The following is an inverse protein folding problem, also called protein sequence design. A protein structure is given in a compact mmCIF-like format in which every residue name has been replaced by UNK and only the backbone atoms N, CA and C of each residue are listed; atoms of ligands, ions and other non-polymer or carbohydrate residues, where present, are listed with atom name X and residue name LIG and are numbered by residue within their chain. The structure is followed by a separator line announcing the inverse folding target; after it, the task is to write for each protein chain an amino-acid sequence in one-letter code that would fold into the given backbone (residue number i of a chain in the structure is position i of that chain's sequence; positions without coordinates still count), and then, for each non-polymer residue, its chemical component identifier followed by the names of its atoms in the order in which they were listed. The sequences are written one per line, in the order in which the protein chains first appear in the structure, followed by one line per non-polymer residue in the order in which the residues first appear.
data_IF_012300612873
#
_entry.id   IF_012300612873
#
_cell.length_a   1.000
_cell.length_b   1.000
_cell.length_c   1.000
_cell.angle_alpha   90.00
_cell.angle_beta   90.00
_cell.angle_gamma   90.00
#
_symmetry.space_group_name_H-M   'P 1'
#
loop_
_entity.id
_entity.type
_entity.pdbx_description
1 polymer ?
#
# COMPACT_ATOMS: atom_id res chain seq x y z
N UNK A 1 -7.69 8.90 35.68
CA UNK A 1 -6.74 9.39 35.12
C UNK A 1 -6.75 7.72 33.79
N UNK A 2 -7.22 8.82 32.58
CA UNK A 2 -7.41 8.06 31.04
C UNK A 2 -6.40 7.72 30.58
N UNK A 3 -6.22 6.67 30.31
CA UNK A 3 -5.58 5.69 29.62
C UNK A 3 -5.49 4.85 28.13
N UNK A 4 -5.15 5.78 26.97
CA UNK A 4 -5.15 5.04 25.62
C UNK A 4 -4.22 4.18 25.16
N UNK A 5 -4.37 3.16 24.37
CA UNK A 5 -3.62 2.36 23.86
C UNK A 5 -3.84 2.64 22.12
N UNK A 6 -3.03 2.97 21.25
CA UNK A 6 -3.03 3.34 20.12
C UNK A 6 -2.12 2.09 19.02
N UNK A 7 -2.91 1.32 18.31
CA UNK A 7 -2.58 0.16 18.01
C UNK A 7 -2.46 0.55 16.13
N UNK A 8 -1.12 0.88 16.07
CA UNK A 8 -0.42 1.15 14.72
C UNK A 8 -0.64 -0.06 14.05
N UNK A 9 -1.28 -0.09 12.73
CA UNK A 9 -1.05 -0.79 11.63
C UNK A 9 -0.64 -0.61 10.09
N UNK A 10 -1.18 0.03 9.46
CA UNK A 10 -0.76 0.59 7.91
C UNK A 10 -0.94 2.28 8.09
N UNK A 11 -0.76 2.62 9.06
CA UNK A 11 -1.01 3.90 9.38
C UNK A 11 0.65 4.55 10.22
N UNK A 12 1.44 3.84 9.37
CA UNK A 12 2.94 4.22 10.35
C UNK A 12 3.33 6.00 10.54
N UNK A 13 2.52 6.94 11.01
CA UNK A 13 2.97 8.36 10.86
C UNK A 13 2.05 8.98 12.49
N UNK A 14 2.56 9.75 12.33
CA UNK A 14 2.18 10.80 13.33
C UNK A 14 1.31 11.86 12.54
N UNK A 15 1.47 12.84 11.25
CA UNK A 15 0.87 13.98 11.14
C UNK A 15 -0.50 13.40 9.82
N UNK A 16 -1.65 13.66 10.18
CA UNK A 16 -3.03 13.40 9.86
C UNK A 16 -3.24 12.12 10.13
N UNK A 17 -3.17 11.54 11.49
CA UNK A 17 -3.77 10.21 12.81
C UNK A 17 -4.60 11.00 12.88
N UNK A 18 -5.98 10.69 12.45
CA UNK A 18 -7.02 11.00 13.86
C UNK A 18 -7.41 10.12 14.86
N UNK A 19 -7.00 8.75 15.24
CA UNK A 19 -6.54 7.90 16.26
C UNK A 19 -5.64 8.45 17.09
N UNK A 20 -4.24 8.72 16.56
CA UNK A 20 -3.52 9.47 18.04
C UNK A 20 -4.29 10.25 17.78
N UNK A 21 -4.13 11.28 17.01
CA UNK A 21 -4.86 12.74 17.59
C UNK A 21 -5.84 12.67 18.44
N UNK A 22 -7.07 11.75 18.78
CA UNK A 22 -8.33 11.31 19.25
C UNK A 22 -7.47 11.20 20.52
N UNK A 23 -6.93 10.09 20.96
CA UNK A 23 -6.20 9.76 22.09
C UNK A 23 -5.47 10.40 22.84
N UNK A 24 -4.73 11.58 21.62
CA UNK A 24 -3.55 12.56 22.50
C UNK A 24 -4.64 14.03 22.70
N UNK A 25 -5.54 14.12 22.36
CA UNK A 25 -6.45 14.89 23.03
C UNK A 25 -7.12 13.98 24.51
N UNK A 26 -7.90 13.08 24.49
CA UNK A 26 -8.80 12.47 25.51
C UNK A 26 -7.91 11.44 26.41
N UNK A 27 -6.37 11.63 26.64
CA UNK A 27 -6.01 10.96 27.43
C UNK A 27 -4.95 11.35 28.05
N UNK A 28 -4.56 11.06 29.49
CA UNK A 28 -3.62 11.57 30.25
C UNK A 28 -2.16 10.74 30.27
N UNK A 29 -2.19 9.71 29.69
CA UNK A 29 -1.45 8.32 29.56
C UNK A 29 -1.93 7.30 28.37
N UNK A 30 -0.76 7.58 27.59
CA UNK A 30 -0.70 6.69 26.02
C UNK A 30 0.58 5.57 26.32
N UNK A 31 0.09 4.35 25.39
CA UNK A 31 1.00 4.06 25.27
C UNK A 31 0.85 3.23 23.58
N UNK A 32 1.58 3.63 22.77
CA UNK A 32 1.45 3.22 21.63
C UNK A 32 2.08 1.90 20.28
N UNK A 33 1.35 0.57 20.30
CA UNK A 33 2.02 -0.06 20.35
C UNK A 33 1.96 -0.91 18.61
N UNK A 34 2.82 -1.47 18.18
CA UNK A 34 2.89 -2.42 16.45
C UNK A 34 2.55 -3.93 17.24
N UNK A 35 2.13 -4.67 16.11
CA UNK A 35 2.12 -6.14 16.61
C UNK A 35 2.85 -6.81 15.32
N UNK A 36 3.82 -7.33 15.65
CA UNK A 36 4.76 -8.31 14.41
C UNK A 36 3.68 -9.98 14.42
N UNK A 37 3.36 -9.88 13.33
CA UNK A 37 1.95 -11.65 13.37
C UNK A 37 3.28 -12.29 12.50
N UNK A 38 3.46 -13.14 13.21
CA UNK A 38 4.31 -14.29 12.53
C UNK A 38 3.69 -14.91 11.57
N UNK A 39 2.82 -14.74 11.21
CA UNK A 39 2.26 -15.79 9.99
C UNK A 39 2.67 -15.09 8.84
N UNK A 40 3.26 -13.50 9.18
CA UNK A 40 3.61 -12.81 7.70
C UNK A 40 4.56 -13.95 7.15
N UNK A 41 5.25 -14.67 7.61
CA UNK A 41 6.38 -15.45 6.93
C UNK A 41 6.13 -16.74 6.11
N UNK A 42 4.96 -17.26 6.81
CA UNK A 42 4.47 -18.44 6.25
C UNK A 42 4.38 -18.69 4.41
N UNK A 43 4.76 -19.86 3.95
CA UNK A 43 4.70 -19.29 2.33
C UNK A 43 3.15 -20.55 2.23
N UNK A 44 2.32 -19.77 2.95
CA UNK A 44 1.13 -20.57 2.90
C UNK A 44 -0.05 -20.04 1.69
N UNK A 45 0.22 -19.06 1.22
CA UNK A 45 -0.45 -18.34 0.52
C UNK A 45 0.21 -18.26 -1.35
N UNK A 46 -0.96 -18.99 -1.99
CA UNK A 46 -0.48 -19.39 -3.22
C UNK A 46 1.10 -19.40 -3.44
N UNK A 47 1.49 -20.21 -3.16
CA UNK A 47 3.41 -20.75 -3.22
C UNK A 47 4.33 -19.26 -2.99
N UNK A 48 3.66 -18.64 -2.14
CA UNK A 48 4.15 -16.90 -1.63
C UNK A 48 4.30 -17.11 -0.46
N UNK A 49 5.22 -15.77 0.72
CA UNK A 49 4.88 -15.43 1.85
C UNK A 49 4.02 -14.20 1.55
N UNK A 50 3.86 -13.88 2.98
CA UNK A 50 2.57 -12.50 3.02
C UNK A 50 3.61 -10.95 3.20
N UNK A 51 5.05 -11.23 3.30
CA UNK A 51 5.69 -10.33 3.76
C UNK A 51 6.91 -11.04 2.83
N UNK A 52 8.33 -10.57 2.08
CA UNK A 52 9.32 -10.66 1.58
C UNK A 52 10.01 -9.48 1.86
N UNK A 53 11.23 -9.99 1.95
CA UNK A 53 12.47 -9.18 2.23
C UNK A 53 12.58 -7.72 1.99
N UNK A 54 12.34 -7.64 0.96
CA UNK A 54 12.27 -5.92 0.36
C UNK A 54 11.15 -4.99 1.25
N UNK A 55 9.87 -5.39 1.51
CA UNK A 55 8.89 -4.83 2.25
C UNK A 55 9.39 -4.97 3.40
N UNK A 56 10.31 -6.07 4.02
CA UNK A 56 10.18 -5.87 5.21
C UNK A 56 10.95 -5.25 5.81
N UNK A 57 12.06 -4.97 5.08
CA UNK A 57 13.25 -3.80 5.29
C UNK A 57 12.33 -2.68 5.40
N UNK A 58 11.87 -2.01 4.41
CA UNK A 58 11.11 -1.30 4.31
C UNK A 58 9.88 -0.71 5.85
N UNK A 59 9.57 -1.66 5.89
CA UNK A 59 8.65 -2.01 7.66
C UNK A 59 9.51 -1.32 8.05
N UNK A 60 11.21 -2.36 8.55
CA UNK A 60 11.51 -1.57 9.64
C UNK A 60 12.00 -0.76 9.71
N UNK A 61 12.70 0.32 8.29
CA UNK A 61 13.03 1.49 8.49
C UNK A 61 11.76 2.64 8.86
N UNK A 62 10.59 2.24 8.29
CA UNK A 62 9.28 3.01 9.30
C UNK A 62 9.18 2.89 10.44
N UNK A 63 8.95 1.88 11.00
CA UNK A 63 9.08 1.38 12.18
C UNK A 63 10.58 2.15 12.98
N UNK A 64 11.46 2.08 12.87
CA UNK A 64 12.85 3.01 13.42
C UNK A 64 12.00 4.30 13.00
N UNK A 65 11.71 4.73 12.13
CA UNK A 65 11.55 6.46 11.98
C UNK A 65 10.53 6.74 12.74
N UNK A 66 9.17 6.07 12.79
CA UNK A 66 7.84 5.80 13.81
C UNK A 66 8.70 6.17 15.12
N UNK A 67 9.40 4.99 15.67
CA UNK A 67 9.95 5.30 17.29
C UNK A 67 10.53 6.51 17.44
N UNK A 68 11.89 6.64 16.91
CA UNK A 68 11.98 8.11 16.47
C UNK A 68 11.06 9.22 16.82
N UNK A 69 10.52 9.27 15.70
CA UNK A 69 9.49 10.45 16.10
C UNK A 69 8.63 10.55 17.29
N UNK A 70 8.19 9.26 17.89
CA UNK A 70 7.77 9.36 18.99
C UNK A 70 8.23 9.66 20.16
N UNK A 71 9.28 9.29 20.00
CA UNK A 71 10.72 9.55 21.17
C UNK A 71 10.93 11.19 21.75
N UNK A 72 11.03 11.93 20.47
CA UNK A 72 11.31 13.40 20.10
C UNK A 72 9.86 13.73 20.76
N UNK A 73 8.58 13.15 21.13
CA UNK A 73 7.32 13.77 21.59
C UNK A 73 7.19 13.29 22.90
N UNK A 74 8.08 12.63 23.62
CA UNK A 74 8.00 11.76 24.73
C UNK A 74 7.68 10.65 25.04
N UNK A 75 7.41 9.51 23.81
CA UNK A 75 6.62 8.98 23.45
C UNK A 75 7.26 7.51 23.65
N UNK A 76 7.30 6.42 23.26
CA UNK A 76 7.52 5.33 22.62
C UNK A 76 7.04 4.30 21.94
N UNK A 77 7.74 3.47 20.92
CA UNK A 77 6.74 2.50 20.35
C UNK A 77 7.51 1.22 20.59
N UNK A 78 6.21 0.87 21.29
CA UNK A 78 6.14 -0.50 21.92
C UNK A 78 6.41 -1.96 20.79
N UNK A 79 7.39 -2.83 20.16
CA UNK A 79 7.21 -4.05 19.94
C UNK A 79 6.61 -5.26 20.83
N UNK A 80 5.83 -5.55 19.88
CA UNK A 80 5.06 -7.03 20.06
C UNK A 80 5.01 -8.25 19.33
N UNK A 81 5.46 -9.52 19.26
CA UNK A 81 5.62 -10.25 18.05
C UNK A 81 4.58 -11.40 19.16
N UNK A 82 3.55 -11.43 17.66
CA UNK A 82 2.55 -12.70 18.15
C UNK A 82 1.25 -12.75 17.38
N UNK A 83 -0.08 -13.03 17.48
CA UNK A 83 -1.21 -12.79 16.92
C UNK A 83 -1.86 -11.49 17.68
N UNK A 84 -2.00 -10.52 16.57
CA UNK A 84 -2.33 -9.14 16.53
C UNK A 84 -3.56 -8.74 17.63
N UNK A 85 -4.76 -9.99 17.51
CA UNK A 85 -5.46 -10.08 18.75
C UNK A 85 -5.83 -10.21 19.81
N UNK A 86 -4.48 -11.31 20.03
CA UNK A 86 -4.34 -12.29 21.69
C UNK A 86 -3.56 -11.16 22.43
N UNK A 87 -2.41 -10.18 21.51
CA UNK A 87 -1.62 -9.17 22.93
C UNK A 87 -1.90 -7.86 22.55
N UNK A 88 -3.14 -7.55 21.37
CA UNK A 88 -3.74 -6.38 21.75
C UNK A 88 -4.51 -6.55 23.22
N UNK A 89 -5.06 -7.72 23.09
CA UNK A 89 -6.18 -8.43 24.28
C UNK A 89 -5.17 -8.16 25.38
N UNK A 90 -4.26 -8.62 25.88
CA UNK A 90 -3.16 -9.45 26.90
C UNK A 90 -3.41 -7.88 27.06
N UNK A 91 -1.92 -6.65 26.81
CA UNK A 91 -2.24 -5.54 26.71
C UNK A 91 -3.07 -4.65 27.39
N UNK A 92 -4.35 -5.01 26.93
CA UNK A 92 -5.84 -4.46 27.76
C UNK A 92 -6.44 -5.18 28.87
N UNK A 93 -6.33 -6.22 29.17
CA UNK A 93 -6.21 -6.94 30.39
C UNK A 93 -4.89 -6.34 31.25
N UNK A 94 -3.83 -6.31 30.79
CA UNK A 94 -2.91 -6.18 32.10
C UNK A 94 -2.86 -4.83 32.50
N UNK A 95 -2.62 -3.53 31.45
CA UNK A 95 -2.73 -2.46 31.74
C UNK A 95 -4.01 -1.57 31.95
N UNK A 96 -5.18 -1.78 31.88
CA UNK A 96 -6.11 -1.08 32.08
C UNK A 96 -6.81 0.00 31.04
N UNK A 97 -6.46 -0.03 29.80
CA UNK A 97 -6.62 0.98 29.32
C UNK A 97 -8.17 1.32 28.86
N UNK A 98 -8.25 2.60 29.46
CA UNK A 98 -9.92 3.41 29.18
C UNK A 98 -10.43 3.34 27.47
N UNK A 99 -9.35 4.14 26.56
CA UNK A 99 -9.30 4.05 25.25
C UNK A 99 -8.66 3.24 24.42
N UNK A 100 -9.00 2.74 22.83
CA UNK A 100 -8.36 1.97 22.00
C UNK A 100 -8.04 2.36 20.75
N UNK A 101 -7.30 3.17 20.78
CA UNK A 101 -7.44 3.67 18.76
C UNK A 101 -7.02 2.62 18.03
N UNK A 102 -7.44 2.78 16.97
CA UNK A 102 -7.12 2.14 15.73
C UNK A 102 -7.70 3.22 14.37
N UNK A 103 -7.00 2.89 13.32
CA UNK A 103 -7.54 3.19 12.13
C UNK A 103 -8.03 2.12 11.14
N UNK A 104 -9.42 2.60 10.45
CA UNK A 104 -9.69 1.98 9.64
C UNK A 104 -9.01 1.17 8.21
N UNK A 105 -9.50 -0.07 7.92
CA UNK A 105 -8.34 -0.47 6.75
C UNK A 105 -9.23 -1.52 5.72
N UNK A 106 -9.32 -1.03 4.82
CA UNK A 106 -10.43 -1.89 3.55
C UNK A 106 -10.16 -3.82 3.67
N UNK A 107 -9.18 -3.94 3.74
CA UNK A 107 -8.38 -5.35 4.25
C UNK A 107 -9.60 -6.04 4.84
N UNK A 108 -9.56 -7.56 4.41
CA UNK A 108 -10.45 -8.41 5.17
C UNK A 108 -10.51 -8.90 6.54
N UNK A 109 -8.76 -9.23 6.58
CA UNK A 109 -8.10 -9.26 7.52
C UNK A 109 -8.18 -8.63 8.75
N UNK A 110 -7.75 -7.72 8.34
CA UNK A 110 -7.34 -5.88 9.18
C UNK A 110 -9.52 -5.55 9.80
N UNK A 111 -9.99 -5.52 8.55
CA UNK A 111 -11.26 -5.55 8.95
C UNK A 111 -11.96 -6.37 10.44
N UNK A 112 -11.88 -7.80 10.00
CA UNK A 112 -11.94 -8.73 10.64
C UNK A 112 -11.15 -8.79 12.29
N UNK A 113 -10.34 -8.04 12.50
CA UNK A 113 -9.50 -7.96 13.46
C UNK A 113 -10.03 -6.47 14.47
N UNK A 114 -9.90 -5.66 13.31
CA UNK A 114 -11.45 -4.45 14.46
C UNK A 114 -12.56 -4.93 14.89
N UNK A 115 -13.30 -5.20 14.08
CA UNK A 115 -14.92 -5.87 14.33
C UNK A 115 -14.26 -6.46 15.61
N UNK A 116 -13.48 -7.93 15.84
CA UNK A 116 -13.17 -8.48 16.82
C UNK A 116 -13.24 -8.08 18.38
N UNK A 117 -11.92 -6.93 18.02
CA UNK A 117 -11.50 -6.27 18.57
C UNK A 117 -12.85 -4.87 19.50
N UNK A 118 -13.79 -4.48 18.59
CA UNK A 118 -14.71 -4.01 19.06
C UNK A 118 -15.90 -4.77 19.96
N UNK A 119 -15.62 -5.80 19.40
CA UNK A 119 -16.78 -6.80 20.03
C UNK A 119 -16.34 -7.64 21.14
N UNK A 120 -15.46 -7.45 21.38
CA UNK A 120 -13.89 -7.38 23.18
C UNK A 120 -14.18 -6.47 23.72
N UNK A 121 -13.98 -5.49 23.30
CA UNK A 121 -13.58 -4.28 23.95
C UNK A 121 -15.33 -3.16 23.69
N UNK A 122 -16.59 -3.47 24.25
CA UNK A 122 -17.54 -2.41 23.65
C UNK A 122 -17.12 -1.07 24.05
N UNK A 123 -16.84 0.14 23.59
CA UNK A 123 -17.36 1.55 23.88
C UNK A 123 -15.72 1.83 24.08
N UNK A 124 -14.63 0.64 24.25
CA UNK A 124 -13.64 1.55 24.28
C UNK A 124 -12.66 1.47 23.58
N UNK A 125 -13.13 0.82 22.10
CA UNK A 125 -12.53 0.82 21.12
C UNK A 125 -12.59 2.20 20.14
N UNK A 126 -12.18 2.90 19.75
CA UNK A 126 -11.88 4.27 18.82
C UNK A 126 -11.53 3.69 17.11
N UNK A 127 -12.46 3.71 16.43
CA UNK A 127 -12.07 3.23 14.76
C UNK A 127 -12.04 4.36 14.31
N UNK A 128 -10.82 5.45 13.58
CA UNK A 128 -10.75 6.42 12.98
C UNK A 128 -10.30 6.53 11.27
N UNK A 129 -11.15 7.14 10.23
CA UNK A 129 -10.82 6.72 8.97
C UNK A 129 -9.52 7.82 8.89
N UNK A 130 -8.37 6.92 8.46
CA UNK A 130 -7.18 7.77 7.99
C UNK A 130 -6.70 6.96 6.72
N UNK A 131 -7.51 5.91 5.64
CA UNK A 131 -6.41 5.29 4.38
C UNK A 131 -6.96 6.29 3.26
N UNK A 132 -8.15 6.28 3.23
CA UNK A 132 -8.35 6.63 1.82
C UNK A 132 -8.82 8.51 1.69
N UNK A 133 -9.18 8.98 0.73
CA UNK A 133 -9.34 10.30 0.31
C UNK A 133 -10.36 11.19 1.06
N UNK A 134 -11.57 10.15 0.84
CA UNK A 134 -12.61 10.12 0.99
C UNK A 134 -13.72 9.46 2.55
N UNK A 135 -14.25 9.86 3.48
CA UNK A 135 -14.72 9.28 4.03
C UNK A 135 -16.19 8.81 3.32
N UNK A 136 -16.58 7.51 4.32
CA UNK A 136 -18.09 6.62 3.39
C UNK A 136 -18.97 8.24 3.40
N UNK A 137 -19.35 9.15 4.26
CA UNK A 137 -20.02 9.88 4.37
C UNK A 137 -20.19 10.77 3.53
N UNK A 138 -18.35 11.62 2.72
CA UNK A 138 -18.23 12.36 1.56
C UNK A 138 -18.99 11.75 0.05
N UNK A 139 -19.06 10.17 -0.30
CA UNK A 139 -19.17 10.10 -1.16
C UNK A 139 -20.92 10.22 -1.73
N UNK A 140 -20.58 10.50 -3.15
CA UNK A 140 -22.02 10.37 -3.52
C UNK A 140 -23.01 9.34 -3.69
N UNK A 141 -22.62 8.71 -3.45
CA UNK A 141 -23.49 7.27 -3.20
C UNK A 141 -23.13 6.26 -2.36
N UNK A 142 -24.63 5.20 -1.67
CA UNK A 142 -24.28 4.02 -0.75
C UNK A 142 -23.24 2.98 -1.51
N UNK A 143 -22.31 2.46 -0.38
CA UNK A 143 -21.48 1.48 -0.33
C UNK A 143 -22.31 0.47 -1.65
N UNK A 144 -22.96 0.30 -1.44
CA UNK A 144 -24.06 -1.04 -2.16
C UNK A 144 -24.40 -0.34 -3.62
N UNK A 145 -24.21 0.64 -3.84
CA UNK A 145 -24.48 0.93 -5.05
C UNK A 145 -23.17 1.75 -5.62
N UNK A 146 -22.06 1.46 -5.26
CA UNK A 146 -20.22 1.70 -6.00
C UNK A 146 -21.00 1.48 -7.24
N UNK A 147 -20.09 2.53 -8.57
CA UNK A 147 -19.77 2.34 -9.49
C UNK A 147 -19.34 1.42 -9.97
N UNK A 148 -19.91 0.56 -10.92
CA UNK A 148 -19.04 -0.81 -11.40
C UNK A 148 -17.85 -0.41 -12.40
N UNK A 149 -17.75 0.72 -12.50
CA UNK A 149 -16.36 0.65 -13.55
C UNK A 149 -15.90 2.44 -13.14
N UNK A 150 -14.41 2.62 -13.05
CA UNK A 150 -13.72 3.37 -12.27
C UNK A 150 -14.25 4.64 -13.56
N UNK A 151 -14.71 4.78 -14.53
CA UNK A 151 -14.89 6.06 -15.08
C UNK A 151 -16.03 6.51 -14.45
N UNK A 152 -17.41 5.75 -14.13
CA UNK A 152 -18.49 5.96 -13.58
C UNK A 152 -17.79 6.75 -12.29
N UNK A 153 -17.17 5.90 -11.00
CA UNK A 153 -16.85 6.27 -9.94
C UNK A 153 -16.14 7.58 -10.03
N UNK A 154 -15.32 8.34 -11.01
CA UNK A 154 -14.44 9.12 -11.04
C UNK A 154 -15.45 10.35 -11.65
N UNK A 155 -16.14 10.38 -12.34
CA UNK A 155 -17.78 10.84 -13.08
C UNK A 155 -18.31 11.60 -11.64
N UNK A 156 -18.84 10.57 -10.81
CA UNK A 156 -19.52 10.90 -10.04
C UNK A 156 -19.25 11.60 -8.80
N UNK A 157 -18.25 11.25 -8.43
CA UNK A 157 -16.63 11.96 -7.59
C UNK A 157 -16.53 13.24 -7.44
N UNK A 158 -16.38 13.72 -8.82
CA UNK A 158 -15.78 14.90 -9.90
C UNK A 158 -16.73 15.72 -10.37
N UNK A 159 -18.35 15.24 -10.59
CA UNK A 159 -19.36 16.06 -10.96
C UNK A 159 -19.97 16.82 -9.39
N UNK A 160 -20.01 16.52 -8.82
CA UNK A 160 -20.25 16.53 -7.26
C UNK A 160 -19.10 17.50 -6.70
N UNK A 161 -18.37 17.45 -7.55
CA UNK A 161 -17.16 17.96 -6.87
C UNK A 161 -16.59 17.96 -5.55
N UNK A 162 -16.63 16.43 -4.67
CA UNK A 162 -15.92 15.82 -3.87
C UNK A 162 -14.88 16.29 -3.66
N UNK A 163 -14.75 17.01 -2.43
CA UNK A 163 -13.13 17.49 -1.82
C UNK A 163 -12.77 16.58 -1.17
N UNK A 164 -11.23 15.81 -1.10
CA UNK A 164 -10.77 15.42 -0.26
C UNK A 164 -11.06 15.96 1.28
N UNK A 165 -10.75 15.12 2.60
CA UNK A 165 -10.66 15.46 3.64
C UNK A 165 -9.50 16.10 3.65
N UNK A 166 -9.56 17.15 4.36
CA UNK A 166 -8.35 18.21 4.83
C UNK A 166 -7.75 16.92 5.71
N UNK A 167 -5.79 16.81 5.64
CA UNK A 167 -5.55 16.27 6.74
C UNK A 167 -5.33 17.36 8.30
N UNK A 168 -5.28 16.23 9.28
CA UNK A 168 -5.02 16.91 10.67
C UNK A 168 -3.60 17.39 10.78
N UNK A 169 -3.36 18.40 11.19
CA UNK A 169 -2.28 18.91 11.92
C UNK A 169 -1.54 17.56 12.58
N UNK A 170 -0.30 18.00 12.91
CA UNK A 170 0.20 17.09 13.72
C UNK A 170 0.57 17.39 14.83
N UNK A 171 -0.19 16.43 16.23
CA UNK A 171 0.05 16.81 17.25
C UNK A 171 0.59 17.51 18.14
N UNK A 172 0.82 18.48 18.64
CA UNK A 172 1.63 19.50 19.60
C UNK A 172 2.57 18.48 20.39
N UNK A 173 1.72 17.52 20.98
CA UNK A 173 2.28 17.13 22.56
C UNK A 173 1.52 15.29 22.87
N UNK A 174 1.98 14.81 22.91
CA UNK A 174 1.62 13.12 23.57
C UNK A 174 1.29 13.25 24.86
N UNK A 175 0.69 12.75 25.43
CA UNK A 175 -0.03 11.98 26.66
C UNK A 175 1.89 11.43 26.80
N UNK A 176 2.02 11.13 28.52
CA UNK A 176 3.12 10.41 28.79
C UNK A 176 2.82 8.75 29.04
N UNK A 177 4.21 8.43 28.51
CA UNK A 177 3.69 6.93 28.38
C UNK A 177 3.59 5.97 29.66
N UNK A 178 3.08 4.90 29.68
CA UNK A 178 2.63 3.90 30.72
C UNK A 178 3.80 3.91 31.34
N UNK A 179 4.37 3.50 32.68
CA UNK A 179 5.20 2.45 32.84
C UNK A 179 5.41 1.23 32.88
N UNK A 180 6.50 0.88 32.90
CA UNK A 180 6.98 -0.64 33.33
C UNK A 180 6.43 -1.70 31.51
N UNK A 181 5.56 -1.10 30.99
CA UNK A 181 5.44 -1.74 29.47
C UNK A 181 6.47 -1.79 28.52
N UNK A 182 7.66 -2.94 28.53
CA UNK A 182 8.32 -3.46 27.65
C UNK A 182 8.37 -3.52 26.67
N UNK A 183 9.36 -3.69 25.81
CA UNK A 183 9.13 -3.71 23.80
C UNK A 183 10.32 -4.11 23.71
N UNK A 184 9.67 -5.24 22.98
CA UNK A 184 10.45 -6.04 22.22
C UNK A 184 12.01 -5.80 21.33
N UNK A 185 13.06 -6.19 20.70
CA UNK A 185 13.86 -5.43 20.13
C UNK A 185 13.30 -5.81 18.95
N UNK A 186 13.67 -4.47 17.82
CA UNK A 186 13.37 -4.50 16.90
C UNK A 186 13.99 -5.22 15.39
N UNK A 187 13.62 -6.03 15.15
CA UNK A 187 14.47 -6.96 14.13
C UNK A 187 15.59 -6.06 13.00
N UNK A 188 16.90 -6.09 12.92
CA UNK A 188 17.73 -5.68 12.26
C UNK A 188 17.88 -6.18 10.72
N UNK A 189 17.42 -5.47 9.92
CA UNK A 189 17.45 -5.61 8.16
C UNK A 189 18.90 -5.27 7.59
N UNK A 190 19.60 -5.99 7.25
CA UNK A 190 20.98 -5.41 6.46
C UNK A 190 19.88 -5.28 5.30
N UNK A 191 19.36 -5.55 4.65
CA UNK A 191 18.61 -5.21 3.29
C UNK A 191 18.84 -4.04 2.67
N UNK A 192 19.39 -3.83 1.76
CA UNK A 192 19.97 -2.48 1.02
C UNK A 192 17.91 -2.26 0.12
N UNK A 193 17.21 -1.37 0.36
CA UNK A 193 16.25 -1.20 -0.60
C UNK A 193 16.13 -0.03 -1.25
N UNK A 194 17.73 0.64 -1.15
CA UNK A 194 18.12 2.02 -2.17
C UNK A 194 17.61 1.99 -3.38
N UNK A 195 16.71 3.47 -4.12
CA UNK A 195 16.66 4.35 -3.38
C UNK A 195 15.70 4.69 -2.36
N UNK A 196 15.17 3.60 -2.19
CA UNK A 196 13.96 3.65 -1.28
C UNK A 196 13.91 4.01 0.16
N UNK A 197 13.69 4.28 1.29
CA UNK A 197 14.01 4.89 2.78
C UNK A 197 12.52 4.49 3.41
N UNK A 198 12.45 3.43 4.09
CA UNK A 198 10.87 3.74 4.88
C UNK A 198 11.02 4.79 5.71
N UNK A 199 9.83 5.19 6.05
CA UNK A 199 9.24 6.42 7.50
C UNK A 199 8.26 7.47 6.79
N UNK A 200 8.03 8.13 7.39
CA UNK A 200 7.19 9.26 7.53
C UNK A 200 8.25 10.41 6.85
N UNK A 201 8.94 11.12 7.62
CA UNK A 201 10.34 11.71 6.76
C UNK A 201 10.73 11.56 5.98
N UNK A 202 11.13 10.45 5.07
CA UNK A 202 11.33 10.18 3.78
C UNK A 202 10.27 10.51 2.77
N UNK A 203 8.86 9.77 2.94
CA UNK A 203 7.77 10.14 2.21
C UNK A 203 7.21 11.60 1.87
N UNK A 204 7.38 12.44 2.92
CA UNK A 204 7.19 13.83 2.77
C UNK A 204 8.39 14.43 2.18
N UNK A 205 9.80 13.98 1.90
CA UNK A 205 10.93 14.61 1.58
C UNK A 205 10.46 13.75 0.32
N UNK A 206 10.34 12.83 -0.39
CA UNK A 206 10.14 12.55 -1.74
C UNK A 206 8.90 13.67 -2.25
N UNK A 207 7.23 13.82 -1.71
CA UNK A 207 6.56 14.54 -1.93
C UNK A 207 7.57 15.96 -2.23
N UNK A 208 7.92 15.98 -1.33
CA UNK A 208 8.42 17.53 -1.60
C UNK A 208 9.33 17.74 -2.62
N UNK A 209 10.32 16.96 -3.06
CA UNK A 209 11.16 16.56 -4.11
C UNK A 209 10.66 16.72 -5.53
N UNK A 210 9.47 16.19 -5.45
CA UNK A 210 8.54 15.80 -6.83
C UNK A 210 8.02 16.89 -7.02
N UNK A 211 7.41 17.67 -5.99
CA UNK A 211 6.45 18.56 -6.43
C UNK A 211 7.00 20.17 -6.53
N UNK A 212 8.04 20.76 -5.63
CA UNK A 212 8.51 21.71 -5.03
C UNK A 212 9.80 21.60 -5.50
N UNK A 213 10.76 20.63 -5.45
CA UNK A 213 12.44 20.90 -5.12
C UNK A 213 12.26 20.87 -7.10
N UNK A 214 12.02 20.17 -7.84
CA UNK A 214 11.96 19.48 -9.10
C UNK A 214 10.85 19.60 -10.06
N UNK A 215 9.81 20.43 -9.46
CA UNK A 215 8.59 20.51 -10.78
C UNK A 215 8.62 19.34 -11.28
N UNK A 216 8.77 18.10 -11.03
CA UNK A 216 8.51 17.16 -12.61
C UNK A 216 6.95 16.21 -12.55
N UNK A 217 6.05 16.83 -11.20
CA UNK A 217 4.33 16.46 -11.36
C UNK A 217 4.23 18.23 -12.83
N UNK A 218 4.78 18.98 -13.10
CA UNK A 218 4.21 18.93 -14.94
C UNK A 218 4.31 18.56 -15.58
N UNK A 219 4.80 17.35 -15.77
CA UNK A 219 5.34 16.25 -16.55
C UNK A 219 4.89 15.27 -16.44
N UNK A 220 4.42 14.89 -15.09
CA UNK A 220 3.75 13.32 -14.37
C UNK A 220 2.84 12.77 -16.05
N UNK A 221 1.83 13.28 -16.74
CA UNK A 221 1.21 12.36 -17.26
C UNK A 221 2.22 11.61 -19.04
N UNK A 222 2.63 12.70 -19.08
CA UNK A 222 3.81 12.22 -20.07
C UNK A 222 4.73 11.07 -19.75
N UNK A 223 5.41 11.47 -18.33
CA UNK A 223 6.35 10.33 -18.32
C UNK A 223 6.55 9.48 -17.52
N UNK A 224 4.87 9.22 -16.64
CA UNK A 224 4.44 8.08 -16.01
C UNK A 224 4.65 6.71 -16.09
N UNK A 225 4.85 6.28 -17.73
CA UNK A 225 4.80 5.64 -18.03
C UNK A 225 6.51 4.57 -18.21
N UNK A 226 7.07 5.29 -17.96
CA UNK A 226 8.81 4.87 -17.55
C UNK A 226 8.87 3.42 -17.01
N UNK A 227 9.82 2.50 -17.43
CA UNK A 227 10.27 1.91 -16.94
C UNK A 227 10.89 1.98 -15.87
N UNK A 228 12.17 2.37 -15.79
CA UNK A 228 13.18 2.34 -14.26
C UNK A 228 13.91 4.28 -14.31
N UNK A 229 14.53 4.38 -13.15
CA UNK A 229 14.73 5.58 -13.43
C UNK A 229 13.93 6.45 -12.48
N UNK A 230 14.47 7.41 -11.19
CA UNK A 230 13.12 7.83 -10.30
C UNK A 230 12.60 8.91 -10.59
N UNK A 231 12.79 9.91 -10.98
CA UNK A 231 11.77 11.16 -11.62
C UNK A 231 10.92 10.80 -12.88
N UNK A 232 10.28 9.72 -13.47
CA UNK A 232 9.26 9.72 -14.33
C UNK A 232 8.21 9.60 -13.86
N UNK A 233 7.83 9.03 -12.24
CA UNK A 233 6.69 9.24 -11.33
C UNK A 233 7.11 9.81 -10.12
N UNK A 234 6.03 9.84 -9.56
CA UNK A 234 5.94 10.47 -7.79
C UNK A 234 6.93 9.56 -7.03
N UNK A 235 6.95 8.47 -7.15
CA UNK A 235 7.44 7.44 -6.60
C UNK A 235 6.72 6.89 -4.95
N UNK A 236 5.53 7.43 -4.81
CA UNK A 236 4.75 7.53 -3.48
C UNK A 236 4.28 6.57 -3.21
N UNK A 237 4.55 5.51 -3.84
CA UNK A 237 3.10 3.84 -3.69
C UNK A 237 3.68 3.93 -2.42
N UNK A 238 5.31 3.74 -1.90
CA UNK A 238 5.38 2.39 -1.01
C UNK A 238 5.24 3.25 -0.06
N UNK A 239 5.42 4.61 0.88
CA UNK A 239 5.35 5.36 1.69
C UNK A 239 3.67 5.61 2.20
N UNK A 240 3.04 5.77 1.12
CA UNK A 240 1.09 5.40 0.43
C UNK A 240 0.52 4.16 1.56
N UNK A 241 1.39 3.01 0.93
CA UNK A 241 1.10 1.48 0.95
C UNK A 241 1.37 1.93 2.75
N UNK A 242 2.63 1.59 3.29
CA UNK A 242 2.51 1.41 4.72
C UNK A 242 2.11 2.66 5.74
N UNK A 243 1.21 3.77 4.82
CA UNK A 243 0.71 4.53 5.71
C UNK A 243 1.96 5.78 6.50
N UNK A 244 3.14 5.84 5.96
CA UNK A 244 3.80 6.96 6.20
C UNK A 244 3.42 7.78 5.64
N UNK A 245 2.91 7.88 4.53
CA UNK A 245 2.48 9.61 4.00
C UNK A 245 0.74 9.17 3.88
N UNK A 246 0.40 10.26 4.02
CA UNK A 246 -1.48 9.96 4.36
C UNK A 246 -1.66 10.61 2.85
N UNK A 247 -2.77 10.05 2.36
CA UNK A 247 -3.40 10.36 0.80
C UNK A 247 -4.11 11.51 0.92
N UNK A 248 -4.13 12.00 2.00
CA UNK A 248 -4.87 13.46 2.14
C UNK A 248 -4.33 14.35 2.12
N UNK A 249 -2.48 14.23 2.82
CA UNK A 249 -1.75 15.14 2.76
C UNK A 249 -1.05 15.29 0.95
N UNK A 250 -0.99 14.28 0.43
CA UNK A 250 -0.51 14.21 -0.87
C UNK A 250 -1.71 15.10 -1.50
N UNK A 251 -3.11 15.04 -1.63
CA UNK A 251 -3.81 16.03 -1.72
C UNK A 251 -3.70 17.47 -1.68
N UNK A 252 -3.71 17.45 -0.44
CA UNK A 252 -3.70 19.17 -0.25
C UNK A 252 -2.54 19.58 -0.65
N UNK A 253 -1.34 19.11 -0.65
CA UNK A 253 -0.18 19.27 -1.14
C UNK A 253 -0.21 19.55 -3.20
N UNK A 254 -0.73 18.85 -3.33
CA UNK A 254 -0.79 18.87 -4.87
C UNK A 254 -1.85 20.41 -5.07
N UNK A 255 -3.14 20.18 -4.41
CA UNK A 255 -3.90 21.66 -4.77
C UNK A 255 -3.57 22.79 -4.11
N UNK A 256 -2.15 22.77 -3.41
CA UNK A 256 -1.42 23.92 -2.88
C UNK A 256 -0.55 24.48 -3.79
N UNK A 257 -0.02 22.96 -4.74
CA UNK A 257 0.98 23.44 -6.16
C UNK A 257 0.07 24.05 -7.29
N UNK A 258 -0.90 23.33 -7.40
CA UNK A 258 -1.67 23.89 -8.51
C UNK A 258 -2.15 25.52 -8.18
N UNK A 259 -2.33 25.86 -6.84
CA UNK A 259 -2.82 27.43 -6.45
C UNK A 259 -1.49 28.40 -6.65
N UNK A 260 -0.50 28.16 -6.49
CA UNK A 260 0.89 28.78 -6.45
C UNK A 260 1.73 28.48 -7.22
N UNK A 261 1.91 27.47 -8.08
CA UNK A 261 2.46 27.30 -9.32
C UNK A 261 1.96 27.15 -10.74
N UNK A 262 1.00 25.71 -10.93
CA UNK A 262 1.06 25.55 -12.33
C UNK A 262 -0.20 24.19 -12.07
N UNK A 263 -1.30 24.67 -12.36
CA UNK A 263 -2.43 23.51 -12.66
C UNK A 263 -2.31 23.15 -14.67
N UNK A 264 -2.24 22.18 -14.67
CA UNK A 264 -2.37 21.49 -15.85
C UNK A 264 -3.26 19.95 -15.94
N UNK A 265 -2.65 19.37 -17.12
CA UNK A 265 -3.13 18.20 -17.43
C UNK A 265 -2.20 16.61 -16.55
N UNK A 266 -1.24 17.40 -16.28
CA UNK A 266 -0.01 16.61 -15.57
C UNK A 266 -0.13 16.66 -14.00
N UNK A 267 -0.99 17.43 -13.29
CA UNK A 267 -0.67 17.75 -11.82
C UNK A 267 -2.37 17.01 -11.78
N UNK A 268 -3.35 17.49 -12.36
CA UNK A 268 -4.51 16.52 -12.56
C UNK A 268 -4.50 14.82 -12.83
N UNK A 269 -3.64 14.68 -13.73
CA UNK A 269 -3.20 13.11 -13.93
C UNK A 269 -2.56 12.42 -12.67
N UNK A 270 -2.09 13.00 -11.25
CA UNK A 270 -1.56 12.36 -10.42
C UNK A 270 -2.98 12.25 -9.51
N UNK A 271 -3.59 13.51 -9.51
CA UNK A 271 -4.66 13.08 -8.52
C UNK A 271 -5.93 12.43 -9.09
N UNK A 272 -6.22 12.01 -10.19
CA UNK A 272 -6.30 10.84 -11.51
C UNK A 272 -5.99 9.49 -10.77
N UNK A 273 -4.70 9.35 -10.93
CA UNK A 273 -4.49 7.85 -10.19
C UNK A 273 -4.56 7.85 -8.60
N UNK A 274 -4.54 8.78 -8.22
CA UNK A 274 -4.78 8.61 -6.68
C UNK A 274 -6.58 8.37 -6.50
N UNK A 275 -6.99 8.75 -7.64
CA UNK A 275 -8.60 8.57 -7.95
C UNK A 275 -8.53 6.80 -8.00
N UNK A 276 -7.98 6.51 -8.41
CA UNK A 276 -7.62 4.67 -8.70
C UNK A 276 -7.39 3.75 -7.58
N UNK A 277 -6.39 4.38 -7.17
CA UNK A 277 -5.96 4.38 -5.25
C UNK A 277 -7.63 3.99 -4.42
N UNK A 278 -8.27 4.90 -4.74
CA UNK A 278 -9.52 4.94 -3.27
C UNK A 278 -10.48 4.05 -4.22
N UNK A 279 -11.04 4.33 -5.83
CA UNK A 279 -11.52 3.52 -6.42
C UNK A 279 -11.37 1.97 -5.68
N UNK A 280 -10.22 1.31 -5.99
CA UNK A 280 -10.21 0.03 -5.43
C UNK A 280 -10.23 -0.10 -3.98
N UNK A 281 -9.69 0.56 -3.02
CA UNK A 281 -10.72 0.76 -1.84
C UNK A 281 -11.43 0.48 -1.32
N UNK A 282 -12.65 1.62 -1.78
CA UNK A 282 -14.06 0.77 -1.78
C UNK A 282 -14.36 0.00 -2.57
N UNK A 283 -13.99 -0.75 -3.76
CA UNK A 283 -14.30 -1.68 -4.17
C UNK A 283 -14.33 -2.99 -3.23
N UNK A 284 -12.96 -2.70 -2.31
CA UNK A 284 -12.65 -4.06 -1.35
C UNK A 284 -13.75 -4.05 -0.42
N UNK A 285 -13.93 -2.62 0.17
CA UNK A 285 -14.91 -2.24 1.34
C UNK A 285 -16.19 -3.37 1.00
N UNK A 286 -16.92 -3.09 -0.42
CA UNK A 286 -17.98 -3.77 -0.88
C UNK A 286 -18.04 -4.93 -1.51
N UNK A 287 -17.06 -5.45 -1.50
CA UNK A 287 -16.88 -7.01 -2.02
C UNK A 287 -16.21 -7.80 -1.06
N UNK A 288 -15.80 -7.15 -0.09
CA UNK A 288 -14.84 -8.27 0.80
C UNK A 288 -13.99 -9.31 0.05
N UNK A 289 -13.98 -10.75 0.85
CA UNK A 289 -13.90 -11.33 0.30
C UNK A 289 -13.55 -11.86 -0.83
N UNK A 290 -14.60 -11.54 -1.86
CA UNK A 290 -15.07 -11.91 -2.87
C UNK A 290 -13.81 -11.50 -3.66
N UNK A 291 -13.67 -10.49 -3.37
CA UNK A 291 -12.21 -10.07 -4.02
C UNK A 291 -11.12 -10.61 -4.84
N UNK A 292 -10.98 -11.68 -3.85
CA UNK A 292 -9.64 -12.44 -3.61
C UNK A 292 -10.37 -14.04 -4.68
N UNK A 293 -11.31 -13.94 -4.90
CA UNK A 293 -12.14 -15.49 -5.71
C UNK A 293 -11.26 -15.80 -7.30
N UNK A 294 -11.03 -16.75 -7.70
CA UNK A 294 -10.81 -17.15 -8.63
C UNK A 294 -11.30 -16.66 -10.26
N UNK A 295 -13.09 -16.32 -9.54
CA UNK A 295 -13.67 -16.17 -10.76
C UNK A 295 -13.66 -14.60 -10.66
N UNK A 296 -12.70 -13.96 -9.70
CA UNK A 296 -13.21 -12.00 -9.44
C UNK A 296 -14.47 -11.57 -9.34
N UNK A 297 -14.36 -10.09 -9.02
CA UNK A 297 -15.69 -9.74 -8.67
C UNK A 297 -16.96 -9.79 -9.83
N UNK A 298 -16.35 -9.58 -10.84
CA UNK A 298 -17.03 -10.42 -12.33
C UNK A 298 -18.17 -11.68 -12.10
N UNK A 299 -17.85 -12.77 -11.35
CA UNK A 299 -17.88 -14.59 -11.16
C UNK A 299 -17.81 -14.58 -12.60
N UNK A 300 -16.35 -14.32 -13.08
CA UNK A 300 -16.33 -15.21 -14.58
C UNK A 300 -15.40 -16.41 -14.11
N UNK A 301 -15.27 -17.38 -14.91
CA UNK A 301 -14.00 -17.98 -14.84
C UNK A 301 -13.12 -17.87 -15.61
N UNK A 302 -11.97 -17.93 -15.97
CA UNK A 302 -10.91 -17.47 -16.42
C UNK A 302 -9.96 -18.68 -16.98
N UNK A 303 -9.73 -19.04 -18.16
CA UNK A 303 -9.10 -20.32 -18.64
C UNK A 303 -7.74 -20.04 -17.89
N UNK A 304 -7.51 -20.06 -16.94
CA UNK A 304 -6.26 -20.14 -16.11
C UNK A 304 -6.06 -21.01 -15.08
N UNK A 305 -4.40 -22.15 -15.30
CA UNK A 305 -4.96 -22.92 -14.13
C UNK A 305 -3.17 -22.62 -13.28
N UNK A 306 -2.42 -23.20 -12.12
CA UNK A 306 -1.64 -23.42 -11.38
C UNK A 306 -0.95 -24.25 -12.62
N UNK A 307 0.28 -23.69 -12.67
CA UNK A 307 1.74 -24.26 -13.83
C UNK A 307 2.62 -24.09 -13.17
N UNK A 308 3.20 -24.93 -12.39
CA UNK A 308 4.65 -24.84 -10.98
C UNK A 308 5.71 -24.38 -11.98
N UNK A 309 6.34 -24.82 -13.04
CA UNK A 309 7.60 -24.79 -14.01
C UNK A 309 7.33 -23.24 -14.66
N UNK A 310 6.19 -22.83 -15.35
CA UNK A 310 5.81 -21.37 -15.96
C UNK A 310 5.56 -20.07 -14.64
N UNK A 311 4.95 -20.74 -14.24
CA UNK A 311 5.32 -19.86 -12.66
C UNK A 311 6.68 -19.77 -12.31
N UNK A 312 7.40 -20.46 -11.79
CA UNK A 312 8.90 -20.56 -11.44
C UNK A 312 9.77 -19.87 -12.37
N UNK A 313 9.68 -20.07 -13.69
CA UNK A 313 10.22 -19.05 -14.68
C UNK A 313 10.19 -17.66 -15.05
N UNK A 314 8.30 -17.42 -14.58
CA UNK A 314 7.86 -16.12 -14.61
C UNK A 314 8.52 -15.60 -12.83
N UNK A 315 8.51 -15.93 -12.27
CA UNK A 315 9.64 -15.50 -10.76
C UNK A 315 10.27 -14.87 -10.97
N UNK A 316 11.46 -15.96 -11.86
CA UNK A 316 12.96 -16.02 -11.71
C UNK A 316 13.22 -14.98 -12.92
N UNK A 317 12.09 -14.72 -14.16
CA UNK A 317 12.67 -13.54 -14.77
C UNK A 317 13.93 -15.03 -15.84
N UNK A 318 12.82 -15.74 -16.58
CA UNK A 318 14.07 -16.69 -17.31
C UNK A 318 12.61 -17.08 -17.88
N UNK A 319 11.71 -16.78 -18.39
CA UNK A 319 10.78 -16.87 -19.33
C UNK A 319 11.23 -16.42 -21.05
N UNK A 320 10.79 -16.85 -21.81
CA UNK A 320 10.47 -16.58 -23.45
C UNK A 320 10.82 -14.99 -23.94
N UNK A 321 10.45 -14.31 -21.97
CA UNK A 321 9.99 -12.56 -23.26
C UNK A 321 11.02 -11.65 -22.32
N UNK A 322 11.96 -11.26 -23.02
CA UNK A 322 12.89 -10.10 -22.30
C UNK A 322 12.88 -8.85 -21.36
N UNK A 323 11.84 -8.26 -21.75
CA UNK A 323 10.92 -7.53 -20.92
C UNK A 323 10.66 -7.56 -19.94
N UNK A 324 10.14 -9.02 -19.72
CA UNK A 324 8.79 -9.38 -18.42
C UNK A 324 10.57 -9.84 -17.57
N UNK A 325 11.43 -10.72 -18.40
CA UNK A 325 12.28 -11.29 -17.51
C UNK A 325 13.37 -10.16 -16.71
N UNK A 326 13.21 -9.11 -17.28
CA UNK A 326 14.28 -7.44 -16.83
C UNK A 326 12.97 -7.32 -15.42
N UNK A 327 11.80 -6.97 -15.97
CA UNK A 327 11.23 -6.48 -14.78
C UNK A 327 10.92 -7.16 -13.61
N UNK A 328 11.11 -8.64 -13.79
CA UNK A 328 10.59 -9.56 -12.44
C UNK A 328 12.11 -9.53 -11.77
N UNK A 329 13.28 -9.54 -12.53
CA UNK A 329 14.65 -9.47 -11.81
C UNK A 329 14.65 -8.07 -11.29
N UNK A 330 14.03 -6.93 -12.15
CA UNK A 330 13.89 -5.48 -10.89
C UNK A 330 13.09 -5.70 -9.53
N UNK A 331 11.59 -6.14 -10.15
CA UNK A 331 11.34 -6.83 -8.42
C UNK A 331 12.00 -7.46 -7.64
N UNK A 332 12.65 -8.53 -7.92
CA UNK A 332 13.32 -9.40 -7.12
C UNK A 332 14.49 -8.75 -6.11
N UNK A 333 15.18 -7.91 -6.75
CA UNK A 333 16.32 -6.85 -6.39
C UNK A 333 16.02 -5.76 -6.08
N UNK A 334 14.56 -5.04 -6.32
CA UNK A 334 14.09 -3.81 -5.24
C UNK A 334 13.32 -3.98 -4.78
N UNK A 335 12.20 -4.95 -4.62
CA UNK A 335 10.92 -4.44 -4.60
C UNK A 335 9.93 -3.65 -5.29
N UNK A 336 10.60 -3.23 -6.23
CA UNK A 336 9.45 -2.33 -6.85
C UNK A 336 9.18 -2.69 -8.11
N UNK A 337 8.07 -2.30 -8.87
CA UNK A 337 8.11 -2.59 -10.23
C UNK A 337 7.41 -1.07 -11.15
N UNK A 338 7.89 -0.18 -12.17
CA UNK A 338 6.84 0.61 -12.84
C UNK A 338 5.27 0.34 -13.42
N UNK A 339 4.10 1.47 -13.07
CA UNK A 339 2.76 0.72 -13.87
C UNK A 339 2.87 0.03 -14.78
N UNK A 340 3.82 0.53 -15.47
CA UNK A 340 3.75 -0.18 -17.04
C UNK A 340 4.41 -1.31 -17.22
N UNK A 341 5.40 -1.53 -16.19
CA UNK A 341 6.11 -3.43 -16.18
C UNK A 341 5.48 -4.27 -15.44
N UNK A 342 4.59 -3.64 -14.61
CA UNK A 342 3.50 -4.21 -13.65
C UNK A 342 2.44 -5.16 -14.60
N UNK A 343 1.67 -3.92 -15.46
CA UNK A 343 0.73 -4.41 -16.37
C UNK A 343 1.43 -5.65 -17.61
N UNK A 344 2.49 -5.56 -17.69
CA UNK A 344 3.06 -6.50 -19.13
C UNK A 344 3.19 -7.62 -18.27
N UNK A 345 4.16 -7.44 -17.26
CA UNK A 345 4.47 -9.59 -16.16
C UNK A 345 3.45 -9.89 -16.28
N UNK A 346 2.28 -9.22 -15.63
CA UNK A 346 0.55 -9.46 -15.00
C UNK A 346 -0.48 -10.34 -16.56
N UNK A 347 -0.04 -9.42 -17.45
CA UNK A 347 -0.39 -9.97 -18.80
C UNK A 347 0.05 -11.46 -19.17
N UNK A 348 1.48 -11.25 -19.26
CA UNK A 348 2.34 -12.16 -19.47
C UNK A 348 1.94 -13.74 -18.81
N UNK A 349 2.08 -13.46 -17.55
CA UNK A 349 1.51 -14.75 -16.40
C UNK A 349 0.47 -15.05 -16.60
N UNK A 350 -0.59 -14.39 -17.18
CA UNK A 350 -2.01 -14.47 -17.32
C UNK A 350 -2.10 -15.20 -18.72
N UNK A 351 -1.58 -14.64 -19.68
CA UNK A 351 -2.16 -15.12 -21.08
C UNK A 351 -1.17 -15.37 -21.90
N UNK A 352 0.07 -15.13 -21.40
CA UNK A 352 1.12 -15.55 -22.30
C UNK A 352 1.31 -17.26 -21.80
N UNK A 353 1.11 -17.69 -20.14
CA UNK A 353 2.07 -18.50 -19.58
C UNK A 353 0.81 -19.32 -18.69
N UNK A 354 -0.84 -18.71 -19.02
CA UNK A 354 -1.85 -19.39 -18.59
C UNK A 354 -1.91 -19.68 -17.14
N UNK A 355 -1.42 -18.56 -16.68
CA UNK A 355 -1.13 -19.08 -15.12
C UNK A 355 -2.48 -18.51 -14.08
N UNK A 356 -2.77 -19.33 -13.45
CA UNK A 356 -4.25 -18.47 -12.38
C UNK A 356 -3.73 -17.15 -11.55
N UNK A 357 -3.62 -16.24 -12.11
CA UNK A 357 -3.74 -14.66 -11.47
C UNK A 357 -3.28 -14.37 -9.84
N UNK A 358 -3.78 -15.14 -9.25
CA UNK A 358 -3.55 -15.41 -7.57
C UNK A 358 -2.78 -15.74 -7.26
N UNK A 359 -1.76 -16.03 -8.16
CA UNK A 359 -0.08 -16.67 -7.97
C UNK A 359 0.44 -15.60 -8.36
N UNK A 360 0.18 -14.75 -9.07
CA UNK A 360 1.08 -13.51 -9.55
C UNK A 360 0.90 -12.58 -8.59
N UNK A 361 -0.55 -12.07 -8.25
CA UNK A 361 -1.05 -11.22 -7.25
C UNK A 361 -0.41 -11.40 -5.74
N UNK A 362 -0.23 -12.74 -5.43
CA UNK A 362 0.47 -13.15 -3.82
C UNK A 362 1.75 -12.85 -3.88
N UNK A 363 2.66 -13.31 -5.29
CA UNK A 363 3.84 -13.49 -5.37
C UNK A 363 4.18 -11.53 -5.42
N UNK A 364 3.51 -10.50 -5.67
CA UNK A 364 3.57 -9.49 -5.98
C UNK A 364 3.27 -8.98 -4.04
N UNK A 365 2.49 -9.49 -3.51
CA UNK A 365 2.26 -9.48 -2.26
C UNK A 365 2.93 -9.70 -1.43
N UNK A 366 4.40 -10.20 -1.87
CA UNK A 366 5.67 -10.57 -1.10
C UNK A 366 6.67 -9.70 -1.33
N UNK A 367 6.80 -9.47 -2.47
CA UNK A 367 7.68 -8.94 -3.03
C UNK A 367 7.74 -6.90 -3.14
N UNK A 368 6.29 -6.53 -3.08
CA UNK A 368 6.37 -5.22 -3.41
C UNK A 368 6.63 -4.60 -2.28
N UNK A 369 7.05 -3.42 -2.21
CA UNK A 369 7.47 -2.54 -0.85
C UNK A 369 6.30 -1.98 -0.76
N UNK A 370 5.51 -1.41 -1.85
CA UNK A 370 4.16 -1.03 -1.81
C UNK A 370 3.21 -1.63 -1.91
N UNK A 371 3.02 -2.88 -1.58
CA UNK A 371 1.66 -3.64 -1.60
C UNK A 371 0.49 -3.16 -0.85
N UNK A 372 -0.14 -2.61 -1.64
CA UNK A 372 -1.65 -2.41 -0.84
C UNK A 372 -2.75 -3.25 -1.30
N UNK A 373 -3.67 -4.05 -0.62
CA UNK A 373 -4.27 -5.15 -1.17
C UNK A 373 -5.27 -4.60 -1.71
N UNK A 374 -6.29 -3.30 -1.97
CA UNK A 374 -6.98 -3.25 -2.83
C UNK A 374 -6.24 -3.08 -4.13
N UNK A 375 -5.25 -2.21 -3.96
CA UNK A 375 -4.37 -1.87 -5.39
C UNK A 375 -4.01 -3.25 -6.19
N UNK A 376 -3.35 -3.90 -5.47
CA UNK A 376 -2.99 -5.32 -5.89
C UNK A 376 -3.85 -6.09 -6.59
N UNK A 377 -4.58 -6.72 -5.73
CA UNK A 377 -5.69 -7.67 -6.37
C UNK A 377 -6.55 -7.20 -7.01
N UNK A 378 -6.96 -5.42 -7.15
CA UNK A 378 -8.22 -4.70 -7.79
C UNK A 378 -7.09 -4.59 -9.55
N UNK A 379 -6.07 -4.59 -9.81
CA UNK A 379 -5.30 -4.22 -10.69
C UNK A 379 -5.19 -6.02 -11.21
N UNK A 380 -4.83 -6.39 -10.36
CA UNK A 380 -4.78 -8.25 -10.99
C UNK A 380 -5.85 -8.78 -11.41
N UNK A 381 -7.27 -8.46 -11.29
CA UNK A 381 -8.41 -8.88 -11.50
C UNK A 381 -8.68 -8.05 -13.05
N UNK A 382 -8.29 -6.84 -12.46
CA UNK A 382 -8.67 -6.16 -14.26
C UNK A 382 -7.77 -6.62 -15.56
N UNK A 383 -6.51 -7.42 -15.31
CA UNK A 383 -5.42 -7.16 -16.32
C UNK A 383 -6.37 -9.10 -17.08
N UNK A 384 -7.22 -9.72 -15.16
CA UNK A 384 -7.21 -10.97 -15.93
C UNK A 384 -8.68 -11.22 -16.30
N UNK A 385 -9.03 -9.97 -16.20
CA UNK A 385 -10.50 -10.00 -17.29
C UNK A 385 -11.89 -10.43 -16.35
N UNK A 386 -11.49 -10.46 -15.05
CA UNK A 386 -12.62 -10.49 -13.95
C UNK A 386 -12.74 -9.74 -12.61
N UNK A 387 -12.40 -8.47 -13.19
CA UNK A 387 -12.41 -7.28 -12.17
C UNK A 387 -13.11 -5.91 -13.42
N UNK A 388 -13.16 -4.99 -12.79
CA UNK A 388 -13.88 -3.73 -13.29
C UNK A 388 -13.67 -3.26 -14.72
N UNK A 389 -13.37 -4.06 -15.38
CA UNK A 389 -13.28 -3.68 -16.95
C UNK A 389 -14.29 -4.07 -18.13
N UNK A 390 -15.41 -2.88 -18.33
CA UNK A 390 -16.50 -3.29 -19.34
C UNK A 390 -15.78 -4.04 -20.96
N UNK A 391 -14.39 -4.37 -21.12
CA UNK A 391 -13.53 -4.70 -22.13
C UNK A 391 -13.29 -5.90 -21.97
N UNK A 392 -13.55 -6.57 -20.72
CA UNK A 392 -12.91 -7.95 -20.51
C UNK A 392 -11.47 -8.03 -20.16
N UNK A 393 -10.58 -8.75 -20.51
CA UNK A 393 -9.11 -9.10 -20.35
C UNK A 393 -8.42 -8.23 -21.38
N UNK A 394 -7.48 -8.03 -20.54
CA UNK A 394 -6.19 -6.90 -21.51
C UNK A 394 -4.98 -7.94 -21.29
N UNK A 395 -4.92 -8.88 -23.04
CA UNK A 395 -3.59 -9.19 -23.21
C UNK A 395 -2.81 -7.61 -23.65
N UNK A 396 -1.59 -7.75 -23.47
CA UNK A 396 -0.61 -6.86 -24.15
C UNK A 396 0.02 -7.29 -25.22
N UNK A 397 0.18 -7.16 -26.26
CA UNK A 397 1.61 -7.55 -26.99
C UNK A 397 2.91 -7.06 -26.35
N UNK A 398 4.29 -7.79 -26.18
CA UNK A 398 4.92 -7.55 -25.45
C UNK A 398 6.11 -7.24 -26.29
N UNK A 399 6.03 -7.11 -27.41
CA UNK A 399 6.96 -6.81 -28.37
C UNK A 399 6.75 -5.68 -28.96
N UNK A 400 5.43 -5.52 -29.02
CA UNK A 400 5.09 -3.82 -29.17
C UNK A 400 5.12 -3.12 -28.51
N UNK A 401 5.21 -3.51 -27.25
CA UNK A 401 5.39 -2.83 -25.59
C UNK A 401 6.90 -2.66 -25.09
N UNK A 402 7.24 -3.77 -25.33
CA UNK A 402 9.43 -3.46 -25.42
C UNK A 402 9.56 -2.29 -26.57
N UNK A 403 9.35 -2.14 -27.96
CA UNK A 403 9.60 -1.01 -28.69
C UNK A 403 8.66 0.47 -28.67
N UNK A 404 8.14 0.27 -28.00
CA UNK A 404 7.71 1.45 -27.54
C UNK A 404 7.88 2.36 -26.08
N UNK A 405 8.06 1.20 -25.14
CA UNK A 405 8.56 1.66 -23.90
C UNK A 405 10.20 1.66 -23.42
N UNK A 406 10.97 0.65 -24.42
CA UNK A 406 12.27 0.59 -23.90
C UNK A 406 12.98 0.51 -25.09
N UNK A 407 12.88 1.61 -26.45
CA UNK A 407 13.22 1.67 -27.97
C UNK A 407 15.02 1.12 -28.15
N UNK A 408 15.77 1.56 -26.96
CA UNK A 408 17.02 1.29 -26.83
C UNK A 408 17.12 0.16 -26.21
N UNK A 409 16.47 -0.61 -25.86
CA UNK A 409 16.46 -1.97 -24.99
C UNK A 409 17.15 -1.92 -23.60
N UNK A 410 17.51 -0.69 -23.67
CA UNK A 410 18.76 -0.33 -22.11
C UNK A 410 17.76 -0.61 -20.72
N UNK A 411 16.45 -0.81 -20.48
CA UNK A 411 15.69 -1.41 -19.44
C UNK A 411 16.42 -3.03 -19.30
N UNK A 412 15.79 -3.64 -20.67
CA UNK A 412 16.54 -5.11 -20.53
C UNK A 412 17.65 -4.97 -20.27
N UNK A 413 18.60 -4.20 -21.08
CA UNK A 413 20.37 -5.08 -20.61
C UNK A 413 20.40 -4.65 -19.43
N UNK A 414 19.97 -3.65 -18.74
CA UNK A 414 20.60 -2.73 -17.53
C UNK A 414 20.32 -4.45 -16.76
N UNK A 415 18.64 -4.71 -16.77
CA UNK A 415 18.16 -6.00 -15.37
C UNK A 415 18.24 -7.61 -15.81
N UNK A 416 18.86 -7.70 -16.83
CA UNK A 416 19.12 -8.83 -17.84
C UNK A 416 20.75 -9.52 -16.85
N UNK A 417 21.43 -8.59 -17.09
CA UNK A 417 22.85 -8.60 -16.54
C UNK A 417 22.94 -8.58 -15.14
N UNK A 418 21.94 -8.24 -14.50
CA UNK A 418 21.94 -7.60 -13.00
C UNK A 418 22.07 -8.95 -12.16
N UNK A 419 23.19 -9.67 -11.57
CA UNK A 419 23.50 -10.74 -10.65
C UNK A 419 22.12 -11.63 -10.00
N UNK A 420 22.44 -12.83 -10.17
CA UNK A 420 21.00 -13.15 -9.32
C UNK A 420 21.57 -12.99 -8.15
N UNK A 421 20.89 -12.30 -7.10
CA UNK A 421 20.78 -12.64 -5.27
C UNK A 421 20.83 -14.01 -5.28
N UNK A 422 21.82 -14.16 -4.77
CA UNK A 422 22.01 -15.03 -4.31
C UNK A 422 21.08 -15.87 -2.70
N UNK A 423 20.21 -16.99 -2.81
CA UNK A 423 19.31 -17.11 -1.51
C UNK A 423 20.14 -17.30 -0.64
N UNK A 424 20.24 -16.03 0.28
CA UNK A 424 20.50 -16.44 1.96
C UNK A 424 19.41 -16.85 2.48
N UNK A 425 19.13 -17.84 2.65
CA UNK A 425 18.16 -18.79 3.34
C UNK A 425 17.76 -18.34 4.72
#
# INVERSE_FOLDING_TARGET
MQRGLMWFRHDLRIHDNPALANLASSCDELTCVFVIDPNWYRADHFQSKHLGGPREAFLWQSLTELHRALDAMGQTLILRTGNPLEVVADLCMDHDFDLIGVTDHPGTRERHQVDTLVSRFPQRVVVSDAHTLFTQHQLPFDLPDIPPTFTQFRKAVETKAIKPRLPLPIPESLPSPIAGIKTEPAPVSDRRIAPYQGGEIAGRAQLNHYLWDTHRIQRYKETRNGLDGWDFSSRLSAWLANGCLSVRWVAAELDRYERNVEKNESTYWLYFELLWREYFQWMLYHYGARFFHFKGIANKRPLTTFYAEAFMAWREGSTDFPIVNAAMRQLKHTGWLSNRSRQLVASCLIHDLGVDWRYGAAYFEQQLIDFDVAANYGNWQYLAGVGADPRGSRRFNLDKQAVQYDPDGAFVAKWLLAPSVGNHQ
#
